data_IF_006431149386
#
_entry.id   IF_006431149386
#
_cell.length_a   1.000
_cell.length_b   1.000
_cell.length_c   1.000
_cell.angle_alpha   90.00
_cell.angle_beta   90.00
_cell.angle_gamma   90.00
#
_symmetry.space_group_name_H-M   'P 1'
#
loop_
_entity.id
_entity.type
_entity.pdbx_description
1 polymer ?
#
# COMPACT_ATOMS: atom_id res chain seq x y z
N UNK A 1 -8.92 -7.99 -1.50
CA UNK A 1 -8.40 -7.08 -0.12
C UNK A 1 -8.51 -5.45 -0.56
N UNK A 2 -8.84 -4.71 0.05
CA UNK A 2 -8.99 -3.34 -0.33
C UNK A 2 -7.91 -2.71 0.55
N UNK A 3 -6.62 -2.10 0.34
CA UNK A 3 -5.83 -1.30 0.75
C UNK A 3 -6.20 0.23 0.81
N UNK A 4 -5.87 1.06 1.72
CA UNK A 4 -6.94 2.15 2.09
C UNK A 4 -5.38 2.81 2.94
N UNK A 5 -5.44 4.28 2.33
CA UNK A 5 -4.66 5.67 3.16
C UNK A 5 -5.06 6.56 3.20
N UNK A 6 -5.00 7.83 3.70
CA UNK A 6 -5.56 8.60 3.55
C UNK A 6 -5.73 9.31 2.12
N UNK A 7 -4.62 9.14 0.88
CA UNK A 7 -4.12 9.27 0.15
C UNK A 7 -4.90 8.73 -1.13
N UNK A 8 -5.48 7.56 -1.07
CA UNK A 8 -5.76 6.66 -2.27
C UNK A 8 -6.34 5.22 -1.25
N UNK A 9 -6.91 4.12 -2.43
CA UNK A 9 -7.65 3.13 -1.73
C UNK A 9 -7.35 2.03 -3.34
N UNK A 10 -6.48 1.25 -3.00
CA UNK A 10 -6.36 0.05 -4.26
C UNK A 10 -7.07 -1.19 -4.00
N UNK A 11 -7.66 -1.58 -4.74
CA UNK A 11 -7.88 -3.66 -4.58
C UNK A 11 -6.74 -4.36 -5.09
N UNK A 12 -6.41 -5.12 -4.74
CA UNK A 12 -5.10 -6.04 -4.09
C UNK A 12 -5.88 -7.64 -4.03
N UNK A 13 -4.95 -8.86 -4.59
CA UNK A 13 -4.84 -10.09 -3.81
C UNK A 13 -3.93 -9.96 -3.01
N UNK A 14 -4.53 -11.03 -2.20
CA UNK A 14 -3.48 -10.90 -0.65
C UNK A 14 -2.65 -12.04 -0.98
N UNK A 15 -1.77 -12.13 -0.77
CA UNK A 15 -0.66 -13.69 -0.84
C UNK A 15 -0.06 -13.54 1.00
N UNK A 16 -0.76 -14.30 1.40
CA UNK A 16 -0.42 -14.13 2.85
C UNK A 16 1.11 -15.40 2.97
N UNK A 17 2.17 -15.06 3.44
CA UNK A 17 3.42 -15.49 3.70
C UNK A 17 3.89 -15.49 5.47
N UNK A 18 4.43 -16.73 5.98
CA UNK A 18 4.80 -16.52 7.19
C UNK A 18 5.85 -15.61 7.19
N UNK A 19 7.08 -15.47 6.56
CA UNK A 19 7.96 -14.39 6.76
C UNK A 19 7.92 -13.32 6.54
N UNK A 20 6.41 -12.71 6.89
CA UNK A 20 5.82 -11.32 7.03
C UNK A 20 5.77 -10.74 8.12
N UNK A 21 6.06 -10.17 9.27
CA UNK A 21 5.87 -9.44 10.18
C UNK A 21 4.57 -9.25 10.55
N UNK A 22 4.39 -9.39 11.30
CA UNK A 22 2.86 -9.07 12.09
C UNK A 22 2.11 -7.32 11.94
N UNK A 23 1.39 -7.36 11.77
CA UNK A 23 1.24 -5.73 11.02
C UNK A 23 1.80 -4.77 10.17
N UNK A 24 2.09 -5.64 9.61
CA UNK A 24 3.29 -5.04 7.95
C UNK A 24 2.89 -5.89 7.00
N UNK A 25 2.73 -4.94 6.24
CA UNK A 25 2.23 -5.35 4.67
C UNK A 25 3.42 -4.97 3.28
N UNK A 26 3.12 -5.73 3.02
CA UNK A 26 4.47 -5.64 1.55
C UNK A 26 3.72 -5.46 -0.03
N UNK A 27 3.46 -4.89 -0.57
CA UNK A 27 2.63 -4.18 -1.88
C UNK A 27 3.75 -4.09 -3.30
N UNK A 28 3.99 -5.26 -4.18
CA UNK A 28 4.49 -4.71 -5.42
C UNK A 28 3.89 -3.66 -6.24
N UNK A 29 5.12 -2.96 -6.60
CA UNK A 29 4.46 -1.90 -7.58
C UNK A 29 4.53 -2.80 -9.07
N UNK A 30 3.67 -2.28 -9.83
CA UNK A 30 3.93 -2.81 -11.55
C UNK A 30 2.57 -3.22 -12.51
N UNK A 31 1.42 -3.14 -11.65
CA UNK A 31 -0.08 -2.80 -11.99
C UNK A 31 -0.68 -1.34 -12.15
N UNK A 32 -0.97 -0.98 -13.06
CA UNK A 32 -1.96 0.31 -13.28
C UNK A 32 -2.81 0.14 -12.37
N UNK A 33 -3.39 -1.40 -13.09
CA UNK A 33 -4.89 -1.07 -12.30
C UNK A 33 -5.47 -0.96 -11.08
N UNK A 34 -4.16 -1.62 -10.20
CA UNK A 34 -4.00 -1.28 -8.60
C UNK A 34 -3.12 -0.22 -8.06
N UNK A 35 -2.74 0.81 -8.57
CA UNK A 35 -1.53 1.30 -8.71
C UNK A 35 -0.92 2.09 -7.23
N UNK A 36 -0.25 1.26 -6.63
CA UNK A 36 0.29 1.07 -5.05
C UNK A 36 0.36 2.62 -4.65
N UNK A 37 1.20 3.39 -5.83
CA UNK A 37 1.44 5.08 -5.70
C UNK A 37 0.76 5.64 -5.13
N UNK A 38 -0.77 5.48 -5.77
CA UNK A 38 -2.37 6.14 -5.30
C UNK A 38 -1.77 6.46 -3.39
N UNK A 39 -1.69 4.98 -3.21
CA UNK A 39 -1.21 4.86 -1.28
C UNK A 39 -0.94 6.18 -1.03
N UNK A 40 0.71 7.06 -1.51
CA UNK A 40 1.64 7.12 -1.10
C UNK A 40 1.67 8.93 -0.53
N UNK A 41 2.06 9.47 0.18
CA UNK A 41 1.66 11.00 0.04
C UNK A 41 2.83 12.06 -0.70
N UNK A 42 2.23 12.76 -1.54
CA UNK A 42 3.12 13.95 -2.46
C UNK A 42 3.82 14.18 -1.59
N UNK A 43 4.83 13.78 -0.38
CA UNK A 43 5.97 14.54 0.10
C UNK A 43 7.34 14.15 0.05
N UNK A 44 8.31 14.71 -0.57
CA UNK A 44 9.26 14.20 -0.87
C UNK A 44 10.14 14.47 0.22
N UNK A 45 11.01 13.38 0.09
CA UNK A 45 12.42 13.82 1.24
C UNK A 45 12.73 14.66 0.71
N UNK A 46 13.62 15.85 1.98
CA UNK A 46 14.07 16.97 1.66
C UNK A 46 15.49 17.26 1.09
N UNK A 47 16.30 16.18 1.35
CA UNK A 47 17.48 15.95 1.27
C UNK A 47 18.03 15.65 -0.62
N UNK A 48 16.95 14.04 -0.68
CA UNK A 48 17.35 13.73 -1.49
C UNK A 48 16.32 13.46 -2.84
N UNK A 49 15.10 14.23 -2.86
CA UNK A 49 13.57 14.08 -3.37
C UNK A 49 13.26 12.57 -3.34
N UNK A 50 13.34 11.66 -2.81
CA UNK A 50 13.04 10.28 -2.88
C UNK A 50 11.28 10.01 -2.20
N UNK A 51 10.38 9.56 -2.82
CA UNK A 51 8.97 9.55 -1.95
C UNK A 51 8.68 8.49 -1.23
N UNK A 52 8.44 8.05 0.22
CA UNK A 52 8.21 7.15 1.02
C UNK A 52 7.38 5.66 0.68
N UNK A 53 8.08 5.56 -0.26
CA UNK A 53 7.79 4.08 -0.86
C UNK A 53 7.64 3.08 0.14
N UNK A 54 8.47 3.11 1.29
CA UNK A 54 9.26 1.98 2.17
C UNK A 54 7.99 1.93 3.91
N UNK A 55 7.35 2.87 3.49
CA UNK A 55 6.56 3.27 4.68
C UNK A 55 5.20 4.31 4.34
N UNK A 56 4.64 3.93 5.39
CA UNK A 56 3.01 4.19 5.14
C UNK A 56 1.99 3.76 6.43
N UNK A 57 1.16 4.47 6.63
CA UNK A 57 0.12 4.04 7.68
C UNK A 57 -1.34 3.35 6.49
N UNK A 58 -1.52 2.06 6.69
CA UNK A 58 -3.07 1.65 5.85
C UNK A 58 -3.87 0.79 6.87
N UNK A 59 -4.88 0.84 6.04
CA UNK A 59 -6.01 -0.05 6.27
C UNK A 59 -6.30 -1.12 5.27
N UNK A 60 -6.45 -2.60 6.07
CA UNK A 60 -6.58 -3.58 5.19
C UNK A 60 -7.92 -4.12 5.32
N UNK A 61 -8.94 -3.99 4.52
CA UNK A 61 -10.26 -4.48 4.62
C UNK A 61 -10.11 -5.75 3.61
N UNK A 62 -10.99 -6.99 4.35
CA UNK A 62 -12.10 -7.62 2.97
C UNK A 62 -13.12 -6.82 1.81
N UNK A 63 -12.80 -7.70 1.09
CA UNK A 63 -14.23 -6.32 0.29
C UNK A 63 -15.15 -7.03 1.23
N UNK A 64 -16.15 -6.11 1.29
CA UNK A 64 -17.78 -6.79 1.56
C UNK A 64 -18.18 -7.35 0.55
N UNK A 65 -18.37 -8.77 0.87
CA UNK A 65 -19.76 -10.12 -0.02
C UNK A 65 -20.88 -9.00 -0.24
N UNK A 66 -21.48 -9.17 -1.35
CA UNK A 66 -22.93 -8.53 -1.48
C UNK A 66 -23.41 -10.23 -1.62
#
# INVERSE_FOLDING_TARGET
>A
MIVSSPWGSIKVKAHVMSMMLEGVVDVLHGWPEANVNELIPREWDPISGFLPSKEGICEVKKPSEY
#
